data_IF_816992268213
#
_entry.id   IF_816992268213
#
_cell.length_a   1.000
_cell.length_b   1.000
_cell.length_c   1.000
_cell.angle_alpha   90.00
_cell.angle_beta   90.00
_cell.angle_gamma   90.00
#
_symmetry.space_group_name_H-M   'P 1'
#
loop_
_entity.id
_entity.type
_entity.pdbx_description
1 polymer ?
#
# COMPACT_ATOMS: atom_id res chain seq x y z
N UNK A 1 -4.06 -13.21 24.99
CA UNK A 1 -4.71 -14.24 23.81
C UNK A 1 -3.92 -14.77 23.09
N UNK A 2 -3.88 -16.29 22.13
CA UNK A 2 -3.03 -16.38 21.35
C UNK A 2 -4.41 -16.68 19.85
N UNK A 3 -4.39 -16.23 18.59
CA UNK A 3 -4.44 -16.52 17.34
C UNK A 3 -5.12 -17.73 17.43
N UNK A 4 -6.67 -18.20 17.21
CA UNK A 4 -7.11 -19.03 16.79
C UNK A 4 -8.41 -19.22 16.09
N UNK A 5 -8.42 -20.10 15.43
CA UNK A 5 -9.88 -20.62 14.62
C UNK A 5 -10.23 -22.21 14.56
N UNK A 6 -10.49 -22.35 16.09
CA UNK A 6 -11.28 -23.68 15.77
C UNK A 6 -12.11 -24.51 14.61
N UNK A 7 -12.95 -23.83 14.66
CA UNK A 7 -14.06 -24.05 13.46
C UNK A 7 -14.86 -22.92 12.63
N UNK A 8 -14.89 -22.86 11.06
CA UNK A 8 -15.31 -21.97 10.66
C UNK A 8 -16.62 -21.75 11.05
N UNK A 9 -17.81 -22.63 11.61
CA UNK A 9 -18.97 -22.36 11.94
C UNK A 9 -19.33 -21.31 13.47
N UNK A 10 -17.90 -21.51 14.11
CA UNK A 10 -18.00 -20.66 15.31
C UNK A 10 -17.85 -19.31 15.46
N UNK A 11 -18.84 -18.53 16.46
CA UNK A 11 -18.58 -17.28 16.35
C UNK A 11 -17.50 -16.41 16.04
N UNK A 12 -17.54 -15.61 14.80
CA UNK A 12 -16.13 -14.87 14.95
C UNK A 12 -16.01 -13.97 16.45
N UNK A 13 -15.22 -13.61 17.10
CA UNK A 13 -14.54 -12.74 17.89
C UNK A 13 -14.07 -11.80 17.67
N UNK A 14 -13.09 -12.14 16.55
CA UNK A 14 -11.57 -10.82 16.05
C UNK A 14 -12.10 -11.29 14.36
N UNK A 15 -12.28 -9.85 13.56
CA UNK A 15 -12.34 -9.95 12.06
C UNK A 15 -11.21 -9.09 11.89
N UNK A 16 -9.77 -9.76 10.87
CA UNK A 16 -9.19 -8.02 9.93
C UNK A 16 -9.92 -8.41 8.79
N UNK A 17 -9.80 -7.18 8.76
CA UNK A 17 -10.57 -6.81 6.89
C UNK A 17 -9.49 -5.90 6.35
N UNK A 18 -9.83 -5.87 4.91
CA UNK A 18 -8.92 -4.79 4.57
C UNK A 18 -9.56 -3.95 3.50
N UNK A 19 -10.08 -2.79 3.78
CA UNK A 19 -11.09 -1.89 3.53
C UNK A 19 -10.16 -1.42 1.62
N UNK A 20 -10.81 -1.11 0.80
CA UNK A 20 -10.55 -1.29 -0.75
C UNK A 20 -10.08 0.85 -0.71
N UNK A 21 -8.91 1.03 -1.27
CA UNK A 21 -8.72 2.08 -1.26
C UNK A 21 -7.82 2.30 -2.68
N UNK A 22 -6.94 3.29 -3.06
CA UNK A 22 -6.22 3.40 -4.49
C UNK A 22 -5.68 2.61 -4.83
N UNK A 23 -4.75 0.97 -3.99
CA UNK A 23 -5.20 0.31 -4.70
C UNK A 23 -5.69 -0.35 -5.68
N UNK A 24 -7.12 -0.53 -5.13
CA UNK A 24 -8.53 -1.01 -5.73
C UNK A 24 -8.96 -0.04 -6.88
N UNK A 25 -8.26 1.33 -6.91
CA UNK A 25 -8.44 1.68 -8.09
C UNK A 25 -7.62 1.53 -9.22
N UNK A 26 -6.52 0.79 -9.22
CA UNK A 26 -5.72 0.11 -10.36
C UNK A 26 -5.73 -0.59 -10.46
N UNK A 27 -6.68 -1.40 -9.89
CA UNK A 27 -6.82 -3.28 -10.23
C UNK A 27 -8.36 -3.30 -11.25
N UNK A 28 -9.31 -2.31 -10.38
CA UNK A 28 -10.56 -2.15 -11.39
C UNK A 28 -10.55 -1.07 -12.76
N UNK A 29 -9.59 -0.57 -13.11
CA UNK A 29 -8.89 0.27 -14.46
C UNK A 29 -8.46 -0.82 -15.33
N UNK A 30 -8.10 -2.06 -15.11
CA UNK A 30 -7.52 -3.22 -15.79
C UNK A 30 -7.99 -4.65 -15.00
N UNK A 31 -9.00 -4.93 -15.30
CA UNK A 31 -9.90 -5.72 -14.24
C UNK A 31 -9.10 -7.30 -14.37
N UNK A 32 -8.55 -7.73 -15.78
CA UNK A 32 -8.58 -8.98 -16.16
C UNK A 32 -7.03 -9.52 -15.72
N UNK A 33 -6.08 -8.39 -15.56
CA UNK A 33 -4.63 -8.49 -15.11
C UNK A 33 -4.82 -8.26 -13.44
N UNK A 34 -5.77 -8.13 -12.69
CA UNK A 34 -5.78 -7.59 -11.15
C UNK A 34 -6.47 -8.91 -10.78
N UNK A 35 -7.14 -10.13 -11.59
CA UNK A 35 -8.19 -10.65 -10.87
C UNK A 35 -9.49 -10.26 -10.38
N UNK A 36 -10.11 -9.72 -11.00
CA UNK A 36 -11.72 -8.80 -10.61
C UNK A 36 -12.85 -9.14 -12.00
N UNK A 37 -13.46 -10.07 -11.64
CA UNK A 37 -14.68 -10.76 -12.72
C UNK A 37 -14.75 -8.81 -13.71
N UNK A 38 -15.31 -8.23 -13.04
CA UNK A 38 -15.96 -6.90 -13.95
C UNK A 38 -15.53 -5.76 -12.80
N UNK A 39 -15.45 -4.29 -13.54
CA UNK A 39 -15.44 -2.96 -13.07
C UNK A 39 -16.65 -3.06 -12.35
N UNK A 40 -16.36 -2.02 -10.80
CA UNK A 40 -17.39 -1.60 -10.15
C UNK A 40 -16.76 0.08 -9.86
N UNK A 41 -18.05 0.61 -8.99
CA UNK A 41 -17.70 2.14 -8.43
C UNK A 41 -16.99 2.12 -7.24
N UNK A 42 -15.66 2.08 -6.94
CA UNK A 42 -14.89 2.31 -6.12
C UNK A 42 -15.77 2.55 -4.53
N UNK A 43 -15.99 4.41 -4.88
CA UNK A 43 -16.53 5.01 -3.59
C UNK A 43 -17.86 3.97 -3.14
N UNK A 44 -18.52 3.50 -4.12
CA UNK A 44 -19.86 2.56 -3.36
C UNK A 44 -19.22 1.11 -2.77
N UNK A 45 -18.19 0.47 -3.44
CA UNK A 45 -17.13 -0.28 -2.88
C UNK A 45 -16.71 0.01 -1.48
N UNK A 46 -16.23 1.20 -1.09
CA UNK A 46 -15.68 1.51 -0.07
C UNK A 46 -17.19 1.76 0.98
N UNK A 47 -18.08 2.35 0.69
CA UNK A 47 -19.71 2.57 1.53
C UNK A 47 -20.12 1.46 1.68
N UNK A 48 -20.18 0.15 1.00
CA UNK A 48 -20.26 -1.16 1.10
C UNK A 48 -19.66 -1.98 2.56
N UNK A 49 -18.15 -2.11 2.16
CA UNK A 49 -17.49 -1.96 2.96
C UNK A 49 -17.57 -1.70 4.31
N UNK A 50 -18.08 -0.37 4.82
CA UNK A 50 -17.83 0.09 6.11
C UNK A 50 -19.15 -0.28 6.20
N UNK A 51 -20.45 -0.46 5.80
CA UNK A 51 -21.82 -0.73 6.35
C UNK A 51 -21.10 -2.09 6.71
N UNK A 52 -20.61 -3.16 5.70
CA UNK A 52 -19.76 -4.60 6.34
C UNK A 52 -19.18 -4.63 7.68
N UNK A 53 -18.15 -3.94 7.78
CA UNK A 53 -17.86 -3.75 9.11
C UNK A 53 -18.91 -3.42 10.59
N UNK A 54 -19.77 -2.18 10.13
CA UNK A 54 -20.08 -2.01 11.13
C UNK A 54 -21.37 -3.41 11.64
N UNK A 55 -21.56 -4.19 10.72
CA UNK A 55 -22.53 -5.05 11.02
C UNK A 55 -21.74 -6.20 11.51
N UNK A 56 -20.82 -6.44 11.25
CA UNK A 56 -19.58 -7.67 12.05
C UNK A 56 -19.45 -7.21 13.78
N UNK A 57 -19.67 -6.36 13.91
CA UNK A 57 -19.68 -4.80 15.24
C UNK A 57 -20.70 -5.28 15.54
N UNK A 58 -21.69 -4.81 14.93
CA UNK A 58 -23.45 -5.16 15.60
C UNK A 58 -23.37 -6.32 16.05
N UNK A 59 -22.94 -7.45 15.46
CA UNK A 59 -23.22 -8.99 15.77
C UNK A 59 -21.71 -9.08 16.94
N UNK A 60 -21.25 -8.54 17.84
CA UNK A 60 -20.19 -8.33 18.91
C UNK A 60 -19.16 -8.96 18.30
N UNK A 61 -18.34 -8.90 16.86
CA UNK A 61 -17.27 -9.13 16.80
C UNK A 61 -16.10 -7.92 16.86
N UNK A 62 -14.67 -7.83 16.96
CA UNK A 62 -14.17 -7.22 17.23
C UNK A 62 -13.64 -6.85 15.53
N UNK A 63 -13.75 -5.32 14.81
CA UNK A 63 -13.22 -5.69 13.47
C UNK A 63 -11.62 -4.62 13.61
N UNK A 64 -10.82 -5.04 13.03
CA UNK A 64 -9.76 -4.58 12.65
C UNK A 64 -9.54 -4.91 11.27
N UNK A 65 -9.19 -3.33 10.30
CA UNK A 65 -8.16 -2.99 9.16
C UNK A 65 -7.11 -2.98 9.07
N UNK A 66 -6.49 -3.66 8.45
CA UNK A 66 -5.38 -4.24 7.95
C UNK A 66 -4.31 -2.90 7.89
N UNK A 67 -4.54 -1.47 7.58
CA UNK A 67 -3.95 -0.34 7.77
C UNK A 67 -3.88 -0.16 9.52
N UNK A 68 -4.60 -0.15 9.85
CA UNK A 68 -4.92 -0.06 11.56
C UNK A 68 -3.74 -1.48 12.02
N UNK A 69 -3.75 -2.17 11.51
CA UNK A 69 -2.87 -3.29 12.09
C UNK A 69 -1.48 -3.05 11.78
N UNK A 70 -1.41 -2.83 10.77
CA UNK A 70 0.01 -2.19 10.39
C UNK A 70 0.66 -1.23 11.02
N UNK A 71 0.17 0.01 11.35
CA UNK A 71 0.75 0.79 12.14
C UNK A 71 0.30 0.91 13.70
N UNK A 72 0.21 -0.17 13.84
CA UNK A 72 -0.18 -0.77 15.38
C UNK A 72 1.11 -0.22 16.23
N UNK A 73 1.31 0.42 17.07
CA UNK A 73 2.84 1.01 17.78
C UNK A 73 3.94 1.15 17.17
N UNK A 74 3.55 1.90 16.14
CA UNK A 74 4.54 2.63 15.40
C UNK A 74 5.02 3.92 16.01
N UNK A 75 4.49 4.45 17.22
CA UNK A 75 5.08 5.44 18.32
C UNK A 75 6.26 4.71 18.86
N UNK A 76 6.63 3.45 18.97
CA UNK A 76 8.09 2.84 18.65
C UNK A 76 8.48 2.47 17.73
N UNK A 77 10.09 3.19 18.32
CA UNK A 77 11.19 3.68 17.16
C UNK A 77 11.19 2.10 16.49
N UNK A 78 11.23 1.37 16.85
CA UNK A 78 11.52 -0.08 16.62
C UNK A 78 11.18 -0.50 15.34
N UNK A 79 9.23 -0.56 16.18
CA UNK A 79 8.20 -1.29 14.97
C UNK A 79 8.18 -0.13 13.53
N UNK A 80 8.71 1.55 14.11
CA UNK A 80 8.46 2.45 12.90
C UNK A 80 9.22 1.73 12.28
N UNK A 81 10.79 1.67 12.10
CA UNK A 81 11.61 1.45 11.60
C UNK A 81 11.58 -0.04 10.50
N UNK A 82 10.63 -0.96 11.43
CA UNK A 82 10.67 -2.60 10.46
C UNK A 82 9.46 -1.76 9.64
N UNK A 83 8.31 -1.25 10.05
CA UNK A 83 7.17 -0.48 8.84
C UNK A 83 8.19 -0.05 7.38
N UNK A 84 9.07 1.12 7.78
CA UNK A 84 10.00 1.61 7.16
C UNK A 84 10.41 0.99 5.95
N UNK A 85 11.33 -0.17 6.74
CA UNK A 85 12.11 -1.40 5.98
C UNK A 85 11.00 -2.16 4.65
N UNK A 86 9.80 -2.46 5.60
CA UNK A 86 8.69 -3.30 4.91
C UNK A 86 8.19 -2.32 3.71
N UNK A 87 7.84 -1.15 3.68
CA UNK A 87 7.85 0.05 2.57
C UNK A 87 8.63 0.13 1.80
N UNK A 88 9.92 0.32 2.38
CA UNK A 88 11.43 0.48 0.98
C UNK A 88 11.15 -0.72 0.64
N UNK A 89 11.20 -2.25 0.74
CA UNK A 89 11.04 -3.36 0.15
C UNK A 89 9.54 -3.63 -0.86
N UNK A 90 8.88 -2.28 -0.79
CA UNK A 90 7.46 -2.94 -1.23
C UNK A 90 7.20 -1.82 -2.36
N UNK A 91 8.01 -1.12 -2.86
CA UNK A 91 8.18 -0.03 -3.86
C UNK A 91 9.65 -0.72 -5.02
N UNK A 92 9.53 -0.73 -6.12
CA UNK A 92 9.93 -1.16 -7.51
C UNK A 92 10.16 -0.20 -8.48
N UNK A 93 11.38 0.25 -8.28
CA UNK A 93 11.94 1.17 -9.38
C UNK A 93 12.38 0.16 -11.15
N UNK A 94 12.07 0.23 -12.21
CA UNK A 94 12.24 -0.36 -13.61
C UNK A 94 12.50 0.63 -13.87
N UNK A 95 14.24 0.95 -14.14
CA UNK A 95 15.17 1.88 -15.20
C UNK A 95 15.07 1.76 -16.71
N UNK A 96 14.90 2.45 -17.23
CA UNK A 96 15.11 2.58 -19.07
C UNK A 96 16.16 3.56 -19.25
N UNK A 97 17.67 3.22 -19.37
CA UNK A 97 18.71 3.88 -20.21
C UNK A 97 19.49 4.63 -19.23
N UNK A 98 18.98 4.43 -17.75
CA UNK A 98 19.75 5.50 -16.64
C UNK A 98 20.85 4.34 -16.41
N UNK A 99 22.14 5.30 -15.85
CA UNK A 99 23.39 5.68 -15.75
C UNK A 99 23.53 4.70 -14.30
N UNK A 100 24.03 3.78 -13.61
CA UNK A 100 24.38 2.97 -12.70
C UNK A 100 24.63 4.77 -11.13
N UNK A 101 25.17 5.58 -11.44
CA UNK A 101 25.27 6.45 -10.69
C UNK A 101 23.75 7.20 -10.78
N UNK A 102 22.92 7.18 -11.33
CA UNK A 102 22.05 7.91 -11.27
C UNK A 102 20.77 6.82 -10.68
N UNK A 103 21.02 5.63 -11.23
CA UNK A 103 20.42 4.74 -10.20
C UNK A 103 20.28 4.70 -8.52
N UNK A 104 21.99 4.65 -7.87
CA UNK A 104 22.22 4.49 -7.04
C UNK A 104 21.52 6.15 -5.97
N UNK A 105 21.26 7.80 -7.28
CA UNK A 105 21.27 8.11 -6.30
C UNK A 105 19.51 8.38 -6.08
N UNK A 106 18.64 7.95 -7.19
CA UNK A 106 17.55 7.80 -7.15
C UNK A 106 17.02 6.68 -5.83
N UNK A 107 17.76 5.60 -5.76
CA UNK A 107 17.68 4.64 -4.46
C UNK A 107 17.46 5.17 -2.99
N UNK A 108 18.98 6.04 -3.26
CA UNK A 108 18.88 7.07 -2.20
C UNK A 108 17.91 7.81 -1.73
N UNK A 109 17.71 8.61 -2.99
CA UNK A 109 16.33 9.78 -3.16
C UNK A 109 14.93 8.78 -1.79
N UNK A 110 14.98 7.52 -2.86
CA UNK A 110 13.59 6.42 -2.53
C UNK A 110 13.42 6.91 -0.75
N UNK A 111 14.73 6.23 -0.37
CA UNK A 111 14.83 5.83 1.31
C UNK A 111 15.24 7.36 2.05
N UNK A 112 15.17 7.92 1.69
CA UNK A 112 15.66 9.40 2.16
C UNK A 112 13.78 9.59 2.39
N UNK A 113 13.03 9.48 1.10
CA UNK A 113 11.42 9.68 1.02
C UNK A 113 10.98 8.61 2.18
N UNK A 114 11.26 7.87 2.06
CA UNK A 114 10.51 6.92 2.89
C UNK A 114 10.95 7.08 4.47
N UNK A 115 11.53 7.59 4.77
CA UNK A 115 12.40 7.98 6.00
C UNK A 115 11.46 9.18 6.39
N UNK A 116 10.69 9.77 6.03
CA UNK A 116 10.35 11.30 6.20
C UNK A 116 8.84 10.97 6.38
N UNK A 117 8.17 9.89 5.75
CA UNK A 117 6.72 9.43 5.55
C UNK A 117 6.10 9.00 6.95
N UNK A 118 4.86 9.88 7.22
CA UNK A 118 4.10 9.02 7.88
C UNK A 118 3.28 7.80 8.23
N UNK A 119 3.34 6.80 9.04
CA UNK A 119 2.99 5.37 9.53
C UNK A 119 1.84 4.83 8.35
N UNK A 120 0.72 5.64 8.30
CA UNK A 120 -0.47 5.75 7.35
C UNK A 120 -0.33 6.12 5.99
N UNK A 121 0.92 6.58 5.34
CA UNK A 121 1.31 6.98 4.38
C UNK A 121 2.51 5.25 3.84
N UNK A 122 3.19 4.94 4.94
CA UNK A 122 3.74 3.75 4.54
C UNK A 122 3.05 2.51 4.18
N UNK A 123 1.95 2.76 5.18
CA UNK A 123 1.12 1.24 5.23
C UNK A 123 0.42 1.26 3.72
N UNK A 124 -0.08 2.52 2.94
CA UNK A 124 -0.47 2.72 1.84
C UNK A 124 0.75 2.08 1.11
N UNK A 125 1.82 2.78 0.48
CA UNK A 125 3.07 1.79 -0.06
C UNK A 125 2.98 0.50 -0.06
N UNK A 126 3.27 0.05 1.55
CA UNK A 126 3.09 -1.93 1.43
C UNK A 126 1.88 -2.16 0.98
N UNK A 127 0.64 -1.70 0.99
CA UNK A 127 -0.33 -2.19 0.31
C UNK A 127 -0.39 -2.33 -1.21
N UNK A 128 -0.21 -0.82 -1.65
CA UNK A 128 -0.26 -0.29 -3.05
C UNK A 128 1.29 -1.29 -3.63
N UNK A 129 1.68 -1.39 -3.62
CA UNK A 129 3.18 -2.14 -3.78
C UNK A 129 3.60 -1.52 -5.59
N UNK A 130 3.74 0.03 -5.41
CA UNK A 130 4.03 0.80 -6.44
C UNK A 130 5.38 0.25 -7.58
N UNK A 131 5.13 0.24 -9.13
CA UNK A 131 6.08 0.15 -10.09
C UNK A 131 6.32 1.45 -10.71
N UNK A 132 7.68 2.05 -10.08
CA UNK A 132 7.81 3.35 -11.12
C UNK A 132 8.59 3.17 -12.14
N UNK A 133 8.01 3.37 -13.31
CA UNK A 133 9.37 2.98 -14.40
C UNK A 133 10.09 4.11 -14.41
N UNK A 134 10.77 4.94 -15.00
CA UNK A 134 12.23 5.67 -14.78
C UNK A 134 13.19 5.51 -15.92
N UNK A 135 13.15 7.18 -16.67
CA UNK A 135 13.50 6.83 -17.78
C UNK A 135 14.35 8.36 -17.66
N UNK A 136 15.43 8.59 -18.53
CA UNK A 136 16.14 10.09 -18.74
C UNK A 136 15.28 11.26 -19.50
N UNK A 137 14.78 12.59 -19.32
CA UNK A 137 14.02 13.03 -19.90
C UNK A 137 14.77 13.83 -21.04
N UNK A 138 14.85 13.61 -22.44
CA UNK A 138 15.65 14.61 -23.43
C UNK A 138 15.36 15.80 -23.41
N UNK A 139 14.59 16.42 -22.74
CA UNK A 139 14.44 18.07 -22.48
C UNK A 139 14.19 18.44 -21.22
N UNK A 140 15.30 17.77 -20.70
CA UNK A 140 15.55 18.26 -19.33
C UNK A 140 16.03 19.82 -19.05
N UNK A 141 15.28 20.84 -18.68
CA UNK A 141 15.91 22.35 -18.06
C UNK A 141 16.86 22.52 -17.68
N UNK A 142 16.56 21.80 -16.27
CA UNK A 142 17.45 22.10 -15.65
C UNK A 142 17.44 20.49 -14.33
N UNK A 143 18.32 20.38 -13.40
CA UNK A 143 18.69 18.95 -12.66
C UNK A 143 17.87 18.64 -11.78
N UNK A 144 16.39 19.42 -11.84
CA UNK A 144 15.52 18.75 -11.19
C UNK A 144 14.43 18.20 -12.72
N UNK A 145 14.80 18.11 -13.50
CA UNK A 145 13.35 17.65 -14.57
C UNK A 145 14.16 16.64 -15.00
N UNK A 146 15.65 16.07 -14.67
CA UNK A 146 16.40 15.22 -15.38
C UNK A 146 16.21 13.88 -15.89
N UNK A 147 14.99 13.63 -14.69
CA UNK A 147 13.97 12.05 -14.96
C UNK A 147 12.41 12.29 -15.75
N UNK A 148 11.87 11.09 -16.39
CA UNK A 148 10.46 11.05 -16.46
C UNK A 148 10.25 9.95 -15.72
N UNK A 149 9.34 10.31 -14.71
CA UNK A 149 8.21 8.47 -14.27
C UNK A 149 7.06 8.23 -14.72
N UNK A 150 6.50 7.16 -15.20
CA UNK A 150 5.47 6.69 -15.04
C UNK A 150 5.12 5.71 -13.73
N UNK A 151 3.68 5.73 -13.25
CA UNK A 151 3.49 4.84 -12.48
C UNK A 151 2.62 3.75 -13.09
N UNK A 152 2.96 2.18 -12.88
CA UNK A 152 2.35 1.08 -12.65
C UNK A 152 1.53 0.39 -11.25
#
# INVERSE_FOLDING_TARGET
>A
MRASQPAEWDRAKVVLLCQPSVETLFAILETNSANFLYPFDLKKAIEEHKNYRRKLEEFGAKVYDLREMLINKCDDQENLKRLREFALNSVKYSFEGISREDEELLLSNLKGTIDVLSPEVLADVIILRPIISIRYNPRALDPTTRFLSSYC
#
